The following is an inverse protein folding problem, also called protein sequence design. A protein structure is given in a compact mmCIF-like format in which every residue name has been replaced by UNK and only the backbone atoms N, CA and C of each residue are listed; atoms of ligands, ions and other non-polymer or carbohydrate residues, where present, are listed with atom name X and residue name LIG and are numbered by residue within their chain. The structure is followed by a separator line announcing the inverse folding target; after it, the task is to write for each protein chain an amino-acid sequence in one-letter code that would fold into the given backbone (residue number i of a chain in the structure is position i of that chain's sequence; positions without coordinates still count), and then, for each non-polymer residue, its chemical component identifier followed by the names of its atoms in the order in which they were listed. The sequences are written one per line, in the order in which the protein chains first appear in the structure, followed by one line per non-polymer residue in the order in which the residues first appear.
data_IF_413025231023
#
_entry.id   IF_413025231023
#
_cell.length_a   1.000
_cell.length_b   1.000
_cell.length_c   1.000
_cell.angle_alpha   90.00
_cell.angle_beta   90.00
_cell.angle_gamma   90.00
#
_symmetry.space_group_name_H-M   'P 1'
#
loop_
_entity.id
_entity.type
_entity.pdbx_description
1 polymer ?
#
# COMPACT_ATOMS: atom_id res chain seq x y z
N UNK A 1 -4.03 -8.94 5.64
CA UNK A 1 -2.63 -9.00 5.04
C UNK A 1 -2.28 -9.26 3.76
N UNK A 2 -2.51 -10.09 3.23
CA UNK A 2 -2.36 -10.82 1.76
C UNK A 2 -2.63 -10.20 1.16
N UNK A 3 -4.06 -8.93 0.84
CA UNK A 3 -4.23 -8.03 -0.11
C UNK A 3 -2.88 -6.57 0.04
N UNK A 4 -2.24 -6.59 1.24
CA UNK A 4 -1.56 -5.11 1.08
C UNK A 4 -0.12 -5.64 0.41
N UNK A 5 0.20 -6.85 0.47
CA UNK A 5 1.76 -7.76 0.23
C UNK A 5 1.57 -7.51 -1.23
N UNK A 6 -0.18 -8.09 -1.92
CA UNK A 6 -0.42 -8.17 -3.06
C UNK A 6 -0.01 -6.79 -3.77
N UNK A 7 -0.66 -5.63 -3.09
CA UNK A 7 -0.18 -4.47 -3.88
C UNK A 7 0.73 -3.84 -3.65
N UNK A 8 1.94 -4.23 -2.75
CA UNK A 8 2.94 -4.19 -3.08
C UNK A 8 3.88 -4.77 -4.02
N UNK A 9 3.53 -5.84 -4.33
CA UNK A 9 4.29 -6.50 -5.51
C UNK A 9 3.52 -6.37 -6.68
N UNK A 10 2.43 -5.86 -7.16
CA UNK A 10 1.75 -4.88 -8.23
C UNK A 10 2.56 -3.76 -8.31
N UNK A 11 2.75 -2.64 -6.93
CA UNK A 11 3.88 -1.73 -7.25
C UNK A 11 5.05 -1.74 -7.46
N UNK A 12 5.76 -2.93 -7.38
CA UNK A 12 7.00 -3.41 -7.66
C UNK A 12 6.91 -3.92 -9.14
N UNK A 13 6.41 -4.31 -9.38
CA UNK A 13 6.20 -4.74 -10.81
C UNK A 13 5.82 -3.37 -11.85
N UNK A 14 5.39 -2.32 -11.16
CA UNK A 14 4.74 -1.27 -12.12
C UNK A 14 6.13 -0.20 -11.50
N UNK A 15 7.29 -0.12 -10.90
CA UNK A 15 8.36 0.42 -10.56
C UNK A 15 9.75 -0.31 -11.90
N UNK A 16 9.55 -1.45 -11.47
CA UNK A 16 10.90 -2.16 -12.86
C UNK A 16 10.02 -2.07 -14.11
N UNK A 17 8.70 -2.31 -14.33
CA UNK A 17 7.90 -1.78 -16.07
C UNK A 17 8.26 -0.48 -16.44
N UNK A 18 8.20 0.17 -15.96
CA UNK A 18 8.58 1.99 -15.64
C UNK A 18 9.45 2.77 -15.65
N UNK A 19 10.52 1.15 -15.94
CA UNK A 19 12.35 1.87 -15.42
C UNK A 19 12.68 3.05 -14.10
N UNK A 20 11.65 2.77 -13.02
CA UNK A 20 11.62 3.81 -12.26
C UNK A 20 12.58 3.34 -11.23
N UNK A 21 12.65 1.89 -10.80
CA UNK A 21 13.14 1.40 -10.11
C UNK A 21 14.15 0.36 -11.12
N UNK A 22 15.35 -0.95 -10.92
CA UNK A 22 16.11 -1.69 -11.64
C UNK A 22 16.66 -2.84 -10.64
N UNK A 23 16.19 -3.97 -10.68
CA UNK A 23 16.77 -5.20 -10.01
C UNK A 23 15.89 -6.36 -10.30
N UNK A 24 15.64 -7.02 -9.39
CA UNK A 24 14.72 -7.73 -8.91
C UNK A 24 13.50 -7.81 -8.51
N UNK A 25 12.28 -8.01 -8.44
CA UNK A 25 11.11 -7.79 -7.57
C UNK A 25 11.28 -8.58 -6.40
N UNK A 26 11.51 -9.58 -6.03
CA UNK A 26 11.89 -10.68 -4.61
C UNK A 26 12.85 -8.81 -3.56
N UNK A 27 14.12 -8.77 -4.21
CA UNK A 27 14.65 -8.04 -3.49
C UNK A 27 14.27 -6.54 -3.42
N UNK A 28 13.63 -6.27 -4.63
CA UNK A 28 13.34 -4.64 -4.12
C UNK A 28 12.17 -4.97 -2.93
N UNK A 29 11.55 -6.00 -3.03
CA UNK A 29 10.73 -6.07 -1.46
C UNK A 29 11.03 -6.66 0.09
N UNK A 30 12.25 -6.92 -0.43
CA UNK A 30 12.95 -7.93 1.06
C UNK A 30 13.95 -6.42 1.15
N UNK A 31 14.50 -5.22 0.78
CA UNK A 31 14.89 -4.44 0.92
C UNK A 31 13.52 -3.29 1.70
N UNK A 32 12.75 -2.97 1.26
CA UNK A 32 11.51 -2.47 2.01
C UNK A 32 11.26 -1.34 0.91
N UNK A 33 12.29 -1.35 -0.48
CA UNK A 33 12.29 -0.23 -1.62
C UNK A 33 10.74 0.47 -2.01
N UNK A 34 10.04 -0.87 -2.24
CA UNK A 34 8.52 -0.68 -2.69
C UNK A 34 8.13 0.15 -1.92
N UNK A 35 8.12 0.10 -0.42
CA UNK A 35 7.62 0.94 0.68
C UNK A 35 7.78 2.59 0.35
N UNK A 36 8.74 2.87 -0.08
CA UNK A 36 9.44 4.28 0.01
C UNK A 36 8.47 4.96 -0.90
N UNK A 37 7.60 4.43 -2.19
CA UNK A 37 6.50 4.25 -2.91
C UNK A 37 5.76 4.12 -2.39
N UNK A 38 5.22 3.73 -1.73
CA UNK A 38 3.78 2.92 -1.07
C UNK A 38 3.80 3.50 0.58
N UNK A 39 4.22 4.38 1.39
CA UNK A 39 4.46 4.04 2.58
C UNK A 39 2.99 4.05 3.63
N UNK A 40 2.55 3.86 2.85
CA UNK A 40 1.22 3.63 3.94
C UNK A 40 0.43 2.33 3.32
N UNK A 41 -0.50 2.27 4.18
CA UNK A 41 -1.41 0.33 4.46
C UNK A 41 -2.08 0.78 2.75
N UNK A 42 -2.40 -1.11 2.33
CA UNK A 42 -3.65 -1.27 0.77
C UNK A 42 -4.96 -0.21 1.28
N UNK A 43 -5.64 -0.05 2.53
CA UNK A 43 -6.34 0.87 3.31
C UNK A 43 -6.80 0.18 4.48
N UNK A 44 -8.40 0.11 5.12
CA UNK A 44 -8.49 0.20 6.20
C UNK A 44 -10.51 -0.02 6.45
N UNK A 45 -11.04 -0.25 7.11
CA UNK A 45 -12.22 -0.61 7.32
C UNK A 45 -12.97 0.73 7.88
N UNK A 46 -14.04 0.38 7.08
CA UNK A 46 -14.65 2.07 6.89
C UNK A 46 -15.92 2.02 7.19
N UNK A 47 -16.68 2.91 7.69
CA UNK A 47 -17.90 2.68 8.47
C UNK A 47 -18.42 3.73 9.13
N UNK A 48 -18.79 3.79 10.22
CA UNK A 48 -19.53 5.42 11.04
C UNK A 48 -17.99 6.23 10.71
N UNK A 49 -16.24 5.95 11.19
CA UNK A 49 -15.56 6.97 10.88
C UNK A 49 -14.93 6.40 9.58
N UNK A 50 -14.15 7.16 9.15
CA UNK A 50 -13.49 7.10 8.15
C UNK A 50 -12.83 5.87 8.00
N UNK A 51 -12.00 6.29 9.61
CA UNK A 51 -10.84 4.89 9.01
C UNK A 51 -11.73 4.18 10.92
N UNK A 52 -12.54 3.24 10.41
CA UNK A 52 -13.10 2.29 11.21
C UNK A 52 -12.47 1.69 12.58
N UNK A 53 -13.20 1.36 13.99
CA UNK A 53 -12.54 0.51 14.75
C UNK A 53 -12.11 -0.82 14.52
N UNK A 54 -11.68 -1.46 14.63
CA UNK A 54 -11.51 -2.88 15.25
C UNK A 54 -10.16 -3.31 14.12
N UNK A 55 -9.79 -2.60 13.09
CA UNK A 55 -8.69 -3.29 12.23
C UNK A 55 -7.66 -4.24 12.57
N UNK A 56 -7.55 -3.90 13.92
CA UNK A 56 -6.10 -4.85 14.22
C UNK A 56 -6.97 -6.15 15.65
N UNK A 57 -8.54 -6.15 16.04
CA UNK A 57 -8.86 -6.58 17.05
C UNK A 57 -9.23 -8.04 16.24
N UNK A 58 -8.31 -9.21 16.66
CA UNK A 58 -8.72 -10.55 16.73
C UNK A 58 -9.95 -11.59 17.26
N UNK A 59 -10.59 -10.94 18.08
CA UNK A 59 -11.38 -11.66 19.15
C UNK A 59 -12.61 -9.77 20.13
N UNK A 60 -13.41 -10.81 20.35
CA UNK A 60 -13.75 -10.17 21.29
C UNK A 60 -13.72 -9.40 22.69
N UNK A 61 -12.51 -10.38 22.53
CA UNK A 61 -12.05 -9.73 24.21
C UNK A 61 -10.78 -8.70 24.16
N UNK A 62 -10.50 -8.52 22.79
CA UNK A 62 -10.04 -7.35 22.47
C UNK A 62 -8.02 -7.57 22.40
N UNK A 63 -7.73 -9.12 21.86
CA UNK A 63 -6.32 -9.29 21.58
C UNK A 63 -6.59 -8.95 20.48
N UNK A 64 -5.51 -8.22 20.23
CA UNK A 64 -4.68 -7.31 18.83
C UNK A 64 -3.57 -8.26 18.30
N UNK A 65 -3.84 -8.00 16.82
CA UNK A 65 -2.30 -8.16 15.66
C UNK A 65 -1.65 -6.72 15.77
N UNK A 66 -0.99 -6.34 16.36
CA UNK A 66 0.29 -5.49 15.46
C UNK A 66 0.27 -5.51 13.74
N UNK A 67 0.84 -4.23 13.21
CA UNK A 67 1.15 -4.66 11.61
C UNK A 67 2.57 -4.71 11.66
N UNK A 68 3.01 -5.48 10.38
CA UNK A 68 3.81 -6.29 10.39
C UNK A 68 5.71 -5.20 10.63
N UNK A 69 6.49 -4.75 10.88
CA UNK A 69 7.20 -4.11 10.81
C UNK A 69 7.63 -3.35 9.75
N UNK A 70 7.68 -3.84 8.77
CA UNK A 70 7.91 -3.59 7.38
C UNK A 70 6.68 -2.54 6.68
N UNK A 71 5.37 -2.37 7.48
CA UNK A 71 4.58 -1.92 6.74
C UNK A 71 3.59 -1.27 8.16
N UNK A 72 4.31 -0.64 9.14
CA UNK A 72 3.54 0.04 10.79
C UNK A 72 2.56 0.70 10.57
N UNK A 73 1.81 1.48 9.32
CA UNK A 73 1.12 2.29 8.92
C UNK A 73 -0.15 1.72 8.71
N UNK A 74 -0.02 0.01 8.69
CA UNK A 74 -0.85 -1.11 7.74
C UNK A 74 -2.10 -0.93 8.82
N UNK A 75 -3.55 -0.31 8.59
CA UNK A 75 -4.68 -0.21 9.23
C UNK A 75 -5.47 -1.38 9.77
N UNK A 76 -5.42 -2.43 9.04
CA UNK A 76 -5.93 -3.87 8.94
C UNK A 76 -5.45 -4.83 8.90
N UNK A 77 -4.90 -5.85 10.09
CA UNK A 77 -4.39 -7.02 10.37
C UNK A 77 -5.51 -7.73 10.76
N UNK A 78 -6.88 -7.59 11.18
CA UNK A 78 -7.74 -8.60 10.86
C UNK A 78 -8.08 -9.27 9.87
N UNK A 79 -8.55 -10.74 9.97
CA UNK A 79 -9.16 -11.53 8.75
C UNK A 79 -10.46 -10.89 8.22
N UNK A 80 -10.61 -11.21 6.61
CA UNK A 80 -11.80 -10.69 5.79
C UNK A 80 -13.12 -11.62 6.65
N UNK A 81 -13.98 -10.75 6.59
CA UNK A 81 -15.71 -11.40 7.04
C UNK A 81 -16.97 -10.87 5.70
N UNK A 82 -17.81 -10.94 6.03
CA UNK A 82 -19.14 -10.77 4.99
C UNK A 82 -19.48 -9.67 5.71
N UNK A 83 -19.80 -9.10 4.85
CA UNK A 83 -20.54 -7.80 5.57
C UNK A 83 -19.36 -6.59 5.70
N UNK A 84 -18.56 -6.69 6.28
CA UNK A 84 -17.63 -6.02 6.21
C UNK A 84 -17.28 -4.80 5.20
N UNK A 85 -16.79 -3.56 5.39
CA UNK A 85 -16.43 -2.73 4.06
C UNK A 85 -14.95 -1.92 4.86
N UNK A 86 -14.37 -1.98 3.29
CA UNK A 86 -12.94 -1.48 3.49
C UNK A 86 -12.77 -0.66 2.44
N UNK A 87 -11.75 0.72 2.24
CA UNK A 87 -11.02 1.24 1.73
C UNK A 87 -10.35 -0.12 0.96
N UNK A 88 -9.89 0.25 -0.34
CA UNK A 88 -8.75 -0.08 -1.36
C UNK A 88 -8.62 0.75 -1.91
N UNK A 89 -7.27 1.22 -1.35
CA UNK A 89 -6.29 2.47 -1.88
C UNK A 89 -4.64 2.51 -1.84
N UNK A 90 -4.38 1.50 -3.20
CA UNK A 90 -2.74 1.23 -3.53
C UNK A 90 -2.59 3.04 -4.09
N UNK A 91 -1.53 3.37 -3.27
CA UNK A 91 -0.42 4.19 -3.61
C UNK A 91 1.05 4.79 -4.26
N UNK A 92 1.03 5.08 -5.16
CA UNK A 92 2.64 5.35 -5.77
C UNK A 92 2.90 6.91 -6.21
N UNK A 93 4.16 7.20 -5.17
CA UNK A 93 4.35 8.91 -4.60
C UNK A 93 5.76 8.64 -4.47
N UNK A 94 6.47 9.62 -5.27
CA UNK A 94 7.69 10.52 -5.28
C UNK A 94 7.76 11.31 -4.03
N UNK A 95 8.24 10.79 -2.67
CA UNK A 95 8.22 11.54 -1.34
C UNK A 95 9.87 12.18 -1.03
N UNK A 96 10.37 13.03 -1.83
CA UNK A 96 11.28 14.06 -1.55
C UNK A 96 11.86 12.88 0.19
N UNK A 97 11.60 13.34 1.08
CA UNK A 97 11.68 12.63 2.58
C UNK A 97 12.21 11.27 2.23
N UNK A 98 11.67 10.71 1.95
CA UNK A 98 11.66 9.11 1.64
C UNK A 98 12.50 9.08 0.83
N UNK A 99 12.66 9.37 -0.60
CA UNK A 99 13.82 8.86 -1.49
C UNK A 99 14.68 9.41 -1.55
N UNK A 100 14.82 11.05 -1.07
CA UNK A 100 16.77 11.26 -1.26
C UNK A 100 17.86 11.17 -0.32
N UNK A 101 17.67 10.22 1.14
CA UNK A 101 18.03 9.17 2.01
C UNK A 101 18.58 8.34 0.94
N UNK A 102 17.72 7.60 0.16
CA UNK A 102 18.58 6.38 -1.14
C UNK A 102 19.75 7.22 -2.08
N UNK A 103 19.72 8.44 -2.55
CA UNK A 103 20.74 8.47 -3.27
C UNK A 103 22.03 8.41 -2.76
N UNK A 104 22.75 8.48 -1.53
CA UNK A 104 23.84 7.88 -1.10
C UNK A 104 23.82 6.86 0.06
N UNK A 105 22.57 5.89 -0.04
CA UNK A 105 22.64 5.09 0.25
C UNK A 105 23.46 3.63 -0.03
N UNK A 106 23.25 2.47 -0.36
CA UNK A 106 23.72 1.18 -0.55
C UNK A 106 22.77 0.91 -1.60
N UNK A 107 21.57 0.98 -1.41
CA UNK A 107 20.62 0.92 -2.63
C UNK A 107 20.54 1.90 -3.66
N UNK A 108 21.43 2.95 -3.74
CA UNK A 108 20.88 3.96 -4.84
C UNK A 108 20.83 3.77 -6.63
N UNK A 109 21.81 2.74 -6.44
CA UNK A 109 21.64 1.87 -8.28
C UNK A 109 20.50 1.56 -8.76
N UNK A 110 19.79 1.19 -8.14
CA UNK A 110 17.88 0.53 -7.89
C UNK A 110 17.47 1.57 -8.33
N UNK A 111 17.60 3.19 -8.38
CA UNK A 111 16.60 4.05 -8.62
C UNK A 111 17.20 5.01 -10.09
N UNK A 112 16.56 5.04 -10.76
CA UNK A 112 16.82 5.90 -12.39
C UNK A 112 15.87 7.23 -11.73
N UNK A 113 17.15 7.50 -11.16
CA UNK A 113 17.29 9.35 -10.63
C UNK A 113 16.77 10.45 -11.20
N UNK A 114 17.54 9.77 -12.52
CA UNK A 114 17.10 11.05 -13.53
C UNK A 114 15.15 11.35 -14.30
N UNK A 115 14.59 9.79 -13.79
CA UNK A 115 13.26 9.87 -14.24
C UNK A 115 12.39 10.30 -12.75
N UNK A 116 12.70 9.63 -11.61
CA UNK A 116 12.44 10.09 -10.56
C UNK A 116 12.41 11.82 -10.24
N UNK A 117 14.07 12.38 -10.28
CA UNK A 117 13.75 14.05 -10.75
C UNK A 117 12.22 14.35 -11.74
N UNK A 118 12.30 13.66 -12.66
CA UNK A 118 10.92 14.24 -13.75
C UNK A 118 9.28 14.54 -12.98
N UNK A 119 9.43 13.47 -12.32
CA UNK A 119 8.37 12.69 -11.27
C UNK A 119 7.84 13.58 -10.33
N UNK A 120 8.60 13.68 -9.43
CA UNK A 120 8.89 14.67 -8.21
C UNK A 120 7.57 15.84 -8.63
N UNK A 121 7.70 16.81 -9.16
CA UNK A 121 6.38 18.08 -9.36
C UNK A 121 5.33 17.25 -9.54
N UNK A 122 4.98 15.95 -9.86
CA UNK A 122 3.84 15.40 -9.90
C UNK A 122 2.94 14.28 -8.60
N UNK A 123 4.04 14.67 -7.60
CA UNK A 123 3.79 14.32 -6.15
C UNK A 123 3.25 12.62 -6.16
N UNK A 124 2.57 12.04 -6.85
CA UNK A 124 2.23 10.46 -7.06
C UNK A 124 0.50 10.54 -7.16
N UNK A 125 0.44 9.12 -7.19
CA UNK A 125 -0.97 8.73 -7.80
C UNK A 125 -2.07 8.04 -6.68
N UNK A 126 -2.90 7.67 -6.18
CA UNK A 126 -3.81 6.55 -5.06
C UNK A 126 -4.85 6.69 -6.06
N UNK A 127 -5.59 5.69 -6.18
CA UNK A 127 -6.66 5.10 -6.55
C UNK A 127 -7.60 4.50 -5.15
N UNK A 128 -8.41 4.84 -4.94
CA UNK A 128 -9.48 4.57 -3.75
C UNK A 128 -10.81 4.25 -4.01
N UNK A 129 -10.99 2.88 -3.86
CA UNK A 129 -12.63 2.62 -3.62
C UNK A 129 -12.88 2.10 -2.49
N UNK A 130 -14.45 1.92 -2.81
CA UNK A 130 -15.29 1.36 -0.93
C UNK A 130 -15.56 0.16 -1.75
N UNK A 131 -15.31 -0.81 -0.38
CA UNK A 131 -15.58 -1.89 -1.02
C UNK A 131 -16.60 -2.92 -0.11
N UNK A 132 -17.60 -3.83 0.06
CA UNK A 132 -18.08 -4.13 0.69
C UNK A 132 -17.85 -5.90 0.27
N UNK A 133 -17.32 -6.83 1.12
CA UNK A 133 -17.15 -8.10 1.30
C UNK A 133 -18.59 -9.17 1.46
N UNK A 134 -18.19 -9.73 0.13
CA UNK A 134 -19.68 -10.67 0.14
C UNK A 134 -19.12 -11.93 0.79
N UNK A 135 -20.02 -13.04 0.92
CA UNK A 135 -20.11 -14.31 0.82
C UNK A 135 -18.94 -14.58 0.43
N UNK A 136 -19.09 -14.51 -1.14
CA UNK A 136 -18.51 -15.15 -2.47
C UNK A 136 -17.43 -14.19 -3.04
N UNK A 137 -17.10 -12.80 -2.56
CA UNK A 137 -16.13 -12.18 -3.47
C UNK A 137 -16.52 -10.69 -2.91
N UNK A 138 -16.87 -9.65 -3.74
CA UNK A 138 -16.36 -8.00 -3.33
C UNK A 138 -17.71 -7.92 -4.14
N UNK A 139 -18.01 -6.72 -3.80
CA UNK A 139 -19.19 -5.63 -4.28
C UNK A 139 -18.03 -4.36 -3.97
N UNK A 140 -17.78 -3.15 -5.13
CA UNK A 140 -17.44 -2.19 -5.42
C UNK A 140 -18.24 -0.98 -5.54
N UNK A 141 -18.51 -0.44 -3.74
CA UNK A 141 -19.56 0.54 -3.90
C UNK A 141 -19.01 2.49 -4.40
N UNK A 142 -17.93 2.38 -5.05
CA UNK A 142 -17.79 3.33 -5.29
C UNK A 142 -18.32 3.89 -6.77
N UNK A 143 -19.30 4.67 -7.10
CA UNK A 143 -20.05 4.76 -8.41
C UNK A 143 -18.94 4.67 -9.69
N UNK A 144 -19.41 4.39 -10.38
CA UNK A 144 -18.42 4.51 -12.00
C UNK A 144 -18.52 5.73 -12.29
N UNK A 145 -18.11 6.39 -13.25
CA UNK A 145 -18.13 7.78 -13.76
C UNK A 145 -18.88 7.33 -14.89
N UNK A 146 -20.02 7.90 -15.30
CA UNK A 146 -21.28 7.91 -15.89
C UNK A 146 -21.07 9.03 -17.08
#
# INVERSE_FOLDING_TARGET
MDIHRQALSQITELLLRLEICHGEAPDLLEREITQLFMPHGVGHLLGIQVHDVGGHQLNHDGETLAPPAHSPMLRNTRDLAADMVFTIEPGCYFIPLLLEPQRSGENHHRFNWDLIDQLYPLGGIRVEDNVRVTQSGVENLTPGTS
#
